data_IF_897042913673
#
_entry.id   IF_897042913673
#
_cell.length_a   1.000
_cell.length_b   1.000
_cell.length_c   1.000
_cell.angle_alpha   90.00
_cell.angle_beta   90.00
_cell.angle_gamma   90.00
#
_symmetry.space_group_name_H-M   'P 1'
#
loop_
_entity.id
_entity.type
_entity.pdbx_description
1 polymer ?
#
# COMPACT_ATOMS: atom_id res chain seq x y z
N UNK A 1 -28.35 -31.92 9.14
CA UNK A 1 -27.39 -31.33 9.54
C UNK A 1 -26.53 -30.56 9.22
N UNK A 2 -25.57 -31.46 8.19
CA UNK A 2 -24.27 -31.39 7.66
C UNK A 2 -24.40 -30.33 7.34
N UNK A 3 -25.28 -29.95 6.34
CA UNK A 3 -25.37 -29.16 4.74
C UNK A 3 -25.41 -27.38 5.36
N UNK A 4 -26.14 -27.55 6.41
CA UNK A 4 -26.35 -26.09 6.96
C UNK A 4 -24.81 -25.60 7.87
N UNK A 5 -24.18 -26.36 8.04
CA UNK A 5 -22.80 -26.22 8.62
C UNK A 5 -22.33 -25.81 7.87
N UNK A 6 -22.05 -26.43 6.43
CA UNK A 6 -21.13 -26.10 5.32
C UNK A 6 -21.71 -24.65 4.97
N UNK A 7 -23.15 -24.67 4.55
CA UNK A 7 -23.46 -23.38 4.44
C UNK A 7 -22.90 -21.79 4.82
N UNK A 8 -23.45 -21.87 6.58
CA UNK A 8 -22.74 -20.80 6.98
C UNK A 8 -20.92 -20.30 7.64
N UNK A 9 -20.36 -21.52 7.21
CA UNK A 9 -19.08 -22.00 6.93
C UNK A 9 -18.38 -20.72 5.68
N UNK A 10 -19.18 -21.06 4.23
CA UNK A 10 -19.13 -20.65 3.51
C UNK A 10 -19.37 -19.21 3.46
N UNK A 11 -20.42 -18.68 4.06
CA UNK A 11 -20.77 -17.19 4.36
C UNK A 11 -19.52 -16.53 5.04
N UNK A 12 -19.50 -17.27 6.38
CA UNK A 12 -17.98 -16.41 6.88
C UNK A 12 -17.52 -16.28 6.40
N UNK A 13 -16.65 -17.39 5.08
CA UNK A 13 -15.49 -17.03 4.77
C UNK A 13 -15.51 -15.90 3.46
N UNK A 14 -16.50 -15.63 2.87
CA UNK A 14 -17.04 -14.75 1.90
C UNK A 14 -16.93 -13.38 2.52
N UNK A 15 -17.70 -13.50 4.02
CA UNK A 15 -17.88 -11.91 5.08
C UNK A 15 -16.44 -11.86 5.50
N UNK A 16 -15.43 -13.09 5.59
CA UNK A 16 -13.99 -12.73 6.20
C UNK A 16 -13.01 -12.00 5.10
N UNK A 17 -13.30 -12.36 3.42
CA UNK A 17 -12.96 -11.89 2.64
C UNK A 17 -13.20 -10.47 1.83
N UNK A 18 -14.47 -10.15 1.93
CA UNK A 18 -14.51 -8.83 2.01
C UNK A 18 -14.26 -7.54 3.18
N UNK A 19 -14.17 -7.69 4.25
CA UNK A 19 -13.74 -7.24 5.09
C UNK A 19 -12.44 -7.46 5.48
N UNK A 20 -11.55 -8.29 4.90
CA UNK A 20 -10.08 -7.95 4.63
C UNK A 20 -9.55 -7.10 3.19
N UNK A 21 -10.68 -7.71 2.29
CA UNK A 21 -10.17 -6.19 0.90
C UNK A 21 -10.96 -4.89 1.45
N UNK A 22 -11.72 -4.68 2.50
CA UNK A 22 -11.84 -3.26 2.55
C UNK A 22 -10.90 -2.57 3.69
N UNK A 23 -10.39 -3.72 4.80
CA UNK A 23 -8.78 -3.20 5.33
C UNK A 23 -7.72 -3.13 4.11
N UNK A 24 -7.60 -3.76 3.33
CA UNK A 24 -6.58 -3.63 2.31
C UNK A 24 -6.74 -2.10 1.89
N UNK A 25 -8.03 -1.99 1.08
CA UNK A 25 -8.24 -0.60 0.81
C UNK A 25 -8.16 0.44 1.42
N UNK A 26 -8.58 0.51 3.06
CA UNK A 26 -8.11 1.44 3.84
C UNK A 26 -6.69 1.72 4.15
N UNK A 27 -6.09 0.65 4.33
CA UNK A 27 -4.54 0.81 4.34
C UNK A 27 -4.08 1.98 2.82
N UNK A 28 -4.89 1.14 1.99
CA UNK A 28 -3.80 1.53 0.40
C UNK A 28 -4.03 2.89 -0.17
N UNK A 29 -5.22 3.51 0.58
CA UNK A 29 -5.63 4.57 0.32
C UNK A 29 -4.89 5.97 0.31
N UNK A 30 -3.81 5.93 1.43
CA UNK A 30 -2.44 6.67 1.46
C UNK A 30 -1.42 6.42 1.04
N UNK A 31 -1.41 5.29 0.49
CA UNK A 31 -0.31 4.76 -0.36
C UNK A 31 0.13 5.16 -1.82
N UNK A 32 1.26 5.70 -1.88
CA UNK A 32 1.49 6.44 -3.45
C UNK A 32 2.74 5.22 -3.92
N UNK A 33 2.66 4.74 -4.89
CA UNK A 33 3.62 3.96 -5.67
C UNK A 33 4.71 4.93 -6.54
N UNK A 34 5.73 5.49 -6.14
CA UNK A 34 6.17 6.09 -7.37
C UNK A 34 7.26 5.43 -7.87
N UNK A 35 7.17 5.33 -9.56
CA UNK A 35 7.89 4.80 -10.61
C UNK A 35 8.92 5.16 -11.55
N UNK A 36 9.98 5.14 -11.90
CA UNK A 36 11.18 5.80 -12.68
C UNK A 36 12.43 5.90 -11.82
N UNK A 37 12.25 6.09 -10.53
CA UNK A 37 13.45 6.85 -9.49
C UNK A 37 14.40 5.48 -10.08
N UNK A 38 15.63 6.21 -9.91
CA UNK A 38 17.05 5.50 -10.84
C UNK A 38 17.27 4.25 -9.05
N UNK A 39 17.58 3.40 -9.28
CA UNK A 39 18.02 2.93 -7.90
C UNK A 39 19.40 3.35 -7.17
N UNK A 40 18.76 3.63 -5.91
CA UNK A 40 20.09 4.24 -5.37
C UNK A 40 19.48 6.22 -5.29
N UNK A 41 18.65 6.47 -6.05
CA UNK A 41 18.82 7.95 -5.91
C UNK A 41 18.23 8.39 -4.99
N UNK A 42 17.66 7.52 -3.94
CA UNK A 42 17.21 8.10 -2.44
C UNK A 42 18.72 7.97 -1.47
N UNK A 43 19.21 7.62 -1.86
CA UNK A 43 20.72 7.63 -0.94
C UNK A 43 20.55 7.39 0.76
N UNK A 44 20.66 7.83 1.58
CA UNK A 44 20.89 7.18 2.70
C UNK A 44 19.66 7.37 3.78
N UNK A 45 18.63 8.76 3.10
CA UNK A 45 17.59 9.09 3.64
C UNK A 45 16.13 9.03 2.76
N UNK A 46 15.95 7.88 2.42
CA UNK A 46 14.62 7.72 2.22
C UNK A 46 13.42 8.66 2.37
N UNK A 47 13.14 8.91 3.62
CA UNK A 47 12.27 9.77 3.90
C UNK A 47 12.40 11.28 3.71
N UNK A 48 13.61 12.06 3.72
CA UNK A 48 14.14 12.73 3.15
C UNK A 48 14.20 13.25 1.89
N UNK A 49 14.58 12.26 1.24
CA UNK A 49 14.57 12.34 -0.81
C UNK A 49 12.71 12.32 -1.14
N UNK A 50 11.84 11.66 -0.27
CA UNK A 50 11.03 11.24 -0.78
C UNK A 50 9.58 12.34 -0.67
N UNK A 51 10.04 13.15 0.96
CA UNK A 51 9.27 14.81 1.15
C UNK A 51 9.86 15.83 -0.06
N UNK A 52 11.25 15.94 -0.16
CA UNK A 52 12.03 16.90 -1.01
C UNK A 52 11.45 16.54 -2.28
N UNK A 53 11.34 15.61 -2.93
CA UNK A 53 10.40 14.63 -4.08
C UNK A 53 9.28 15.34 -4.56
N UNK A 54 8.09 15.01 -3.47
CA UNK A 54 6.77 15.57 -3.44
C UNK A 54 7.11 16.97 -3.15
N UNK A 55 7.43 17.64 -2.71
CA UNK A 55 7.59 19.20 -2.57
C UNK A 55 8.08 19.86 -3.47
N UNK A 56 8.83 19.47 -5.04
CA UNK A 56 8.77 19.94 -5.97
C UNK A 56 7.38 19.69 -6.91
N UNK A 57 6.71 18.79 -6.54
CA UNK A 57 5.68 18.94 -7.31
C UNK A 57 4.62 19.34 -7.11
N UNK A 58 4.44 19.63 -5.79
CA UNK A 58 3.50 20.40 -5.35
C UNK A 58 2.71 22.22 -5.32
N UNK A 59 1.86 22.27 -5.13
CA UNK A 59 1.82 23.48 -5.40
C UNK A 59 2.30 24.59 -4.04
N UNK A 60 2.09 25.94 -4.51
CA UNK A 60 2.42 26.46 -2.84
C UNK A 60 1.76 26.47 -1.71
N UNK A 61 0.46 26.38 -2.34
CA UNK A 61 -0.83 26.58 -1.61
C UNK A 61 -1.52 25.33 -0.93
N UNK A 62 -0.73 24.12 -1.25
CA UNK A 62 -1.04 23.24 -0.61
C UNK A 62 -0.69 22.53 0.98
N UNK A 63 -1.90 21.95 1.64
CA UNK A 63 -1.29 22.33 2.79
C UNK A 63 -0.25 21.20 3.74
N UNK A 64 0.14 21.60 4.63
CA UNK A 64 1.99 20.78 4.42
C UNK A 64 1.71 19.63 4.10
N UNK A 65 2.14 18.46 3.65
CA UNK A 65 2.40 17.25 3.65
C UNK A 65 3.39 16.86 4.74
N UNK A 66 2.90 15.64 5.55
CA UNK A 66 3.40 15.00 6.12
C UNK A 66 3.48 13.25 5.79
N UNK A 67 4.31 12.80 5.88
CA UNK A 67 4.96 11.27 5.38
C UNK A 67 5.07 10.54 6.51
N UNK A 68 3.99 9.64 6.36
CA UNK A 68 4.49 8.44 7.93
C UNK A 68 5.48 7.64 7.64
N UNK A 69 5.77 7.26 6.46
CA UNK A 69 7.25 6.03 6.16
C UNK A 69 6.86 6.45 4.59
N UNK A 70 8.13 5.93 4.62
CA UNK A 70 8.65 5.70 2.60
C UNK A 70 9.58 4.41 3.21
N UNK A 71 9.48 3.79 2.12
CA UNK A 71 10.88 2.48 1.48
C UNK A 71 10.36 1.88 0.36
N UNK A 72 11.50 1.35 -0.05
CA UNK A 72 11.98 1.08 -1.99
C UNK A 72 11.03 -0.42 -1.73
N UNK A 73 10.00 -0.21 -3.00
CA UNK A 73 8.95 -1.98 -2.85
C UNK A 73 9.61 -2.63 -4.15
N UNK A 74 10.71 -3.23 -3.81
CA UNK A 74 11.57 -4.45 -4.49
C UNK A 74 10.61 -5.35 -5.10
N UNK A 75 10.43 -4.96 -6.62
CA UNK A 75 9.84 -6.26 -7.05
C UNK A 75 10.20 -7.82 -7.28
N UNK A 76 10.53 -7.88 -6.55
CA UNK A 76 10.97 -9.51 -6.16
C UNK A 76 9.82 -10.62 -6.74
N UNK A 77 9.79 -10.96 -8.33
CA UNK A 77 9.17 -11.88 -8.85
C UNK A 77 8.70 -13.22 -7.81
N UNK A 78 7.85 -13.29 -7.70
CA UNK A 78 7.07 -14.34 -6.89
C UNK A 78 7.87 -15.65 -8.03
N UNK A 79 8.71 -16.15 -7.29
CA UNK A 79 8.91 -17.70 -7.93
C UNK A 79 8.14 -18.26 -8.12
N UNK A 80 7.45 -18.89 -9.65
CA UNK A 80 6.81 -20.05 -9.67
C UNK A 80 7.55 -21.15 -9.20
N UNK A 81 6.57 -22.08 -8.27
CA UNK A 81 7.67 -23.76 -7.54
C UNK A 81 6.71 -24.32 -9.09
#
# INVERSE_FOLDING_TARGET
MLWHRVATLGDHQVESQAKQEDLENRSNRCIIHIQGVPRGAEGDDIMAFTTELLQMIRDVDDPPLALDKAHQVSSVPSRPN
#
